data_IF_014595620712
#
_entry.id   IF_014595620712
#
_cell.length_a   1.000
_cell.length_b   1.000
_cell.length_c   1.000
_cell.angle_alpha   90.00
_cell.angle_beta   90.00
_cell.angle_gamma   90.00
#
_symmetry.space_group_name_H-M   'P 1'
#
loop_
_entity.id
_entity.type
_entity.pdbx_description
1 polymer ?
#
# COMPACT_ATOMS: atom_id res chain seq x y z
N UNK A 1 21.77 -39.68 48.22
CA UNK A 1 22.06 -38.28 48.70
C UNK A 1 23.01 -37.72 47.69
N UNK A 2 22.90 -35.91 47.04
CA UNK A 2 23.58 -35.48 46.51
C UNK A 2 24.80 -36.24 45.26
N UNK A 3 24.55 -35.28 44.38
CA UNK A 3 25.19 -33.76 43.83
C UNK A 3 26.43 -34.37 42.82
N UNK A 4 27.02 -33.41 42.18
CA UNK A 4 26.25 -32.52 41.56
C UNK A 4 26.70 -32.62 39.71
N UNK A 5 26.14 -31.98 39.13
CA UNK A 5 26.16 -31.81 37.85
C UNK A 5 26.61 -30.45 37.48
N UNK A 6 28.08 -30.38 37.11
CA UNK A 6 28.40 -29.32 36.42
C UNK A 6 28.51 -28.97 35.18
N UNK A 7 27.83 -27.68 35.21
CA UNK A 7 28.09 -26.64 34.12
C UNK A 7 28.12 -26.74 32.51
N UNK A 8 26.91 -26.45 32.09
CA UNK A 8 27.19 -26.27 30.38
C UNK A 8 27.27 -24.84 30.35
N UNK A 9 28.25 -23.95 29.93
CA UNK A 9 28.49 -22.64 29.78
C UNK A 9 27.67 -21.97 28.50
N UNK A 10 25.89 -21.74 28.57
CA UNK A 10 25.65 -21.09 27.50
C UNK A 10 25.70 -19.75 27.31
N UNK A 11 26.78 -19.63 26.36
CA UNK A 11 27.00 -17.98 25.84
C UNK A 11 25.45 -17.46 25.60
N UNK A 12 25.10 -16.56 26.13
CA UNK A 12 23.78 -15.32 26.14
C UNK A 12 24.40 -14.04 25.76
N UNK A 13 24.73 -13.86 25.09
CA UNK A 13 25.52 -12.40 24.85
C UNK A 13 25.35 -12.39 23.02
N UNK A 14 24.70 -11.57 22.10
CA UNK A 14 23.89 -10.70 22.69
C UNK A 14 22.66 -10.20 21.45
N UNK A 15 21.88 -10.39 21.17
CA UNK A 15 21.09 -10.33 19.97
C UNK A 15 20.53 -8.48 20.70
N UNK A 16 21.43 -7.63 20.19
CA UNK A 16 21.01 -6.05 20.63
C UNK A 16 20.11 -5.89 19.52
N UNK A 17 18.95 -5.66 20.44
CA UNK A 17 17.45 -4.91 20.05
C UNK A 17 18.07 -3.35 19.90
N UNK A 18 18.72 -2.88 18.98
CA UNK A 18 18.44 -1.03 19.34
C UNK A 18 17.12 -0.91 18.55
N UNK A 19 16.28 -0.72 19.62
CA UNK A 19 15.43 0.21 19.82
C UNK A 19 15.17 1.53 19.24
N UNK A 20 15.19 1.50 17.68
CA UNK A 20 15.09 2.92 17.10
C UNK A 20 13.31 2.71 16.81
N UNK A 21 12.70 3.83 17.55
CA UNK A 21 11.38 4.31 17.94
C UNK A 21 10.61 4.60 16.39
N UNK A 22 10.60 3.90 15.58
CA UNK A 22 9.75 4.04 14.79
C UNK A 22 8.52 3.31 14.80
N UNK A 23 7.74 3.77 15.74
CA UNK A 23 6.33 3.12 15.56
C UNK A 23 5.91 2.58 14.67
N UNK A 24 5.59 1.43 14.32
CA UNK A 24 4.76 0.30 13.55
C UNK A 24 4.28 0.80 12.41
N UNK A 25 4.65 1.60 12.05
CA UNK A 25 2.89 2.10 10.12
C UNK A 25 3.86 1.33 9.37
N UNK A 26 2.86 0.04 9.33
CA UNK A 26 3.21 -0.73 8.39
C UNK A 26 2.53 -0.11 6.96
N UNK A 27 1.93 1.23 7.06
CA UNK A 27 1.45 1.77 5.61
C UNK A 27 2.81 2.23 4.81
N UNK A 28 3.96 1.76 5.08
CA UNK A 28 4.96 1.58 4.19
C UNK A 28 5.43 0.10 3.61
N UNK A 29 4.85 -0.40 3.29
CA UNK A 29 4.86 -1.74 2.80
C UNK A 29 5.16 -1.52 1.21
N UNK A 30 5.99 -2.59 0.83
CA UNK A 30 6.78 -2.11 -0.85
C UNK A 30 7.26 -0.85 -1.45
N UNK A 31 7.52 -0.13 -0.36
CA UNK A 31 7.42 1.62 -0.68
C UNK A 31 6.12 2.54 -1.32
N UNK A 32 4.98 1.23 -1.12
CA UNK A 32 4.10 2.07 -0.75
C UNK A 32 2.94 3.14 0.32
N UNK A 33 2.96 4.34 0.28
CA UNK A 33 1.90 4.87 1.29
C UNK A 33 0.75 5.46 0.47
N UNK A 34 -0.39 4.18 0.96
CA UNK A 34 -1.54 4.84 0.46
C UNK A 34 -2.72 5.17 2.13
N UNK A 35 -3.70 5.91 2.01
CA UNK A 35 -3.98 6.16 2.65
C UNK A 35 -5.71 5.87 1.99
N UNK A 36 -6.56 4.84 2.35
CA UNK A 36 -7.66 4.18 1.84
C UNK A 36 -9.19 5.17 2.31
N UNK A 37 -8.76 6.23 2.75
CA UNK A 37 -9.78 6.89 3.49
C UNK A 37 -11.11 7.85 2.36
N UNK A 38 -12.25 7.66 2.25
CA UNK A 38 -12.74 7.88 1.51
C UNK A 38 -15.00 7.81 1.64
N UNK A 39 -15.64 8.31 1.18
CA UNK A 39 -17.07 7.67 0.51
C UNK A 39 -17.14 6.53 -0.40
N UNK A 40 -16.89 5.01 0.00
CA UNK A 40 -17.48 4.46 -1.17
C UNK A 40 -18.52 3.78 -1.60
N UNK A 41 -19.45 4.56 -2.24
CA UNK A 41 -20.39 3.97 -3.33
C UNK A 41 -20.71 2.69 -3.40
N UNK A 42 -21.73 1.69 -3.82
CA UNK A 42 -21.84 0.29 -4.89
C UNK A 42 -21.36 0.78 -6.18
N UNK A 43 -20.88 0.51 -6.61
CA UNK A 43 -20.02 0.01 -7.95
C UNK A 43 -21.10 0.05 -9.02
N UNK A 44 -22.15 -0.34 -9.14
CA UNK A 44 -23.42 -0.57 -9.86
C UNK A 44 -24.55 0.33 -9.47
N UNK A 45 -24.55 1.27 -8.27
CA UNK A 45 -25.56 1.97 -7.73
C UNK A 45 -26.31 1.55 -7.02
N UNK A 46 -26.34 -0.03 -6.58
CA UNK A 46 -27.06 -0.68 -5.71
C UNK A 46 -26.53 -1.32 -4.37
N UNK A 47 -26.95 -2.10 -3.53
CA UNK A 47 -26.58 -2.40 -2.45
C UNK A 47 -25.11 -3.01 -2.15
N UNK A 48 -24.59 -2.18 -1.23
CA UNK A 48 -23.05 -3.19 -0.72
C UNK A 48 -23.79 -4.34 -0.30
N UNK A 49 -24.51 -3.99 1.23
CA UNK A 49 -24.77 -5.12 1.90
C UNK A 49 -26.27 -4.94 2.41
N UNK A 50 -27.09 -6.30 2.74
CA UNK A 50 -28.54 -6.55 2.68
C UNK A 50 -29.49 -5.91 1.74
N UNK A 51 -30.16 -5.03 2.47
CA UNK A 51 -31.14 -4.29 0.98
C UNK A 51 -30.96 -3.08 1.31
N UNK A 52 -30.01 -2.79 1.82
CA UNK A 52 -30.63 -0.85 2.42
C UNK A 52 -29.06 -0.43 2.89
N UNK A 53 -28.08 -1.17 2.50
CA UNK A 53 -26.91 -0.25 2.91
C UNK A 53 -26.09 0.12 1.42
N UNK A 54 -25.87 1.24 1.01
CA UNK A 54 -25.60 1.34 -0.84
C UNK A 54 -24.11 2.43 -0.04
N UNK A 55 -23.95 3.06 0.83
CA UNK A 55 -22.57 3.80 1.04
C UNK A 55 -21.87 3.60 2.41
N UNK A 56 -20.80 3.29 2.24
CA UNK A 56 -20.01 3.50 3.55
C UNK A 56 -18.66 4.45 3.68
N UNK A 57 -19.01 5.38 4.63
CA UNK A 57 -17.69 6.27 4.90
C UNK A 57 -16.55 5.53 5.56
N UNK A 58 -15.09 5.53 5.08
CA UNK A 58 -14.09 4.85 5.82
C UNK A 58 -13.26 5.81 6.04
N UNK A 59 -12.80 6.07 7.60
CA UNK A 59 -11.77 6.85 7.63
C UNK A 59 -10.69 5.72 8.39
N UNK A 60 -9.24 6.28 7.55
CA UNK A 60 -8.12 5.62 8.35
C UNK A 60 -7.23 6.07 8.97
N UNK A 61 -6.51 5.42 9.99
CA UNK A 61 -5.36 6.00 11.03
C UNK A 61 -4.82 5.20 11.20
N UNK A 62 -3.68 5.24 10.26
CA UNK A 62 -2.55 4.17 10.10
C UNK A 62 -3.34 2.98 10.01
N UNK A 63 -2.89 1.87 10.42
CA UNK A 63 -3.87 0.66 9.99
C UNK A 63 -5.09 0.84 10.44
N UNK A 64 -5.72 1.04 11.70
CA UNK A 64 -6.69 1.15 12.09
C UNK A 64 -7.62 1.69 11.23
N UNK A 65 -9.03 0.91 10.89
CA UNK A 65 -10.03 1.59 10.30
C UNK A 65 -11.52 2.21 10.82
N UNK A 66 -12.47 2.83 10.95
CA UNK A 66 -13.11 3.16 11.41
C UNK A 66 -14.36 3.82 10.01
N UNK A 67 -15.36 2.69 10.55
CA UNK A 67 -16.53 2.93 9.09
C UNK A 67 -17.73 3.27 9.73
N UNK A 68 -18.57 4.05 9.01
CA UNK A 68 -20.29 4.32 9.01
C UNK A 68 -20.89 4.28 7.98
N UNK A 69 -21.65 3.62 8.20
CA UNK A 69 -22.90 3.20 6.55
C UNK A 69 -23.82 4.15 6.71
N UNK A 70 -24.84 4.46 5.50
CA UNK A 70 -25.89 5.03 5.95
C UNK A 70 -27.22 4.94 6.06
N UNK A 71 -26.79 3.49 7.24
CA UNK A 71 -28.24 3.50 8.37
C UNK A 71 -26.98 4.32 9.79
N UNK A 72 -25.95 4.63 9.95
CA UNK A 72 -25.59 4.85 11.01
C UNK A 72 -24.98 3.95 11.79
N UNK A 73 -25.10 2.82 11.28
CA UNK A 73 -24.11 1.76 11.64
C UNK A 73 -22.78 2.21 12.40
N UNK A 74 -21.60 1.55 12.90
CA UNK A 74 -20.66 1.81 13.00
C UNK A 74 -19.80 0.52 13.45
N UNK A 75 -18.63 0.48 12.86
CA UNK A 75 -17.86 -0.75 12.44
C UNK A 75 -15.74 -0.18 12.34
N UNK A 76 -15.28 -1.07 13.06
CA UNK A 76 -13.89 -1.07 13.47
C UNK A 76 -13.18 -1.48 12.71
N UNK A 77 -12.29 -1.44 12.46
CA UNK A 77 -11.07 -2.85 11.71
C UNK A 77 -9.90 -2.50 11.41
N UNK A 78 -8.93 -3.04 10.40
CA UNK A 78 -7.95 -2.92 9.86
C UNK A 78 -7.95 -2.78 8.76
N UNK A 79 -6.31 -2.06 8.13
CA UNK A 79 -6.10 -2.15 6.54
C UNK A 79 -4.36 -3.04 7.22
N UNK A 80 -4.39 -3.28 5.86
CA UNK A 80 -2.86 -3.72 5.84
C UNK A 80 -1.72 -3.11 5.54
N UNK A 81 -0.82 -3.48 5.39
CA UNK A 81 0.11 -2.51 4.16
C UNK A 81 -0.17 -2.84 3.17
N UNK A 82 0.09 -1.82 2.27
CA UNK A 82 -0.48 -2.00 0.76
C UNK A 82 0.70 -2.53 0.21
N UNK A 83 0.37 -3.43 -0.96
CA UNK A 83 1.45 -3.80 -2.05
C UNK A 83 1.12 -3.47 -2.92
N UNK A 84 2.40 -3.12 -3.92
CA UNK A 84 2.54 -2.82 -5.18
C UNK A 84 2.34 -4.11 -5.93
N UNK A 85 0.86 -4.40 -7.09
CA UNK A 85 0.73 -5.54 -7.88
C UNK A 85 0.67 -5.43 -9.51
N UNK A 86 0.37 -4.36 -9.65
CA UNK A 86 1.01 -4.29 -11.27
C UNK A 86 2.67 -3.75 -11.46
N UNK A 87 2.71 -3.44 -12.51
CA UNK A 87 4.18 -3.35 -13.04
C UNK A 87 3.25 -1.82 -14.33
N UNK A 88 4.24 -0.55 -14.25
CA UNK A 88 3.64 0.42 -15.27
C UNK A 88 4.28 0.07 -16.56
N UNK A 89 3.79 -0.10 -17.62
CA UNK A 89 4.52 -0.17 -18.97
C UNK A 89 6.03 0.08 -19.48
N UNK A 90 6.35 -0.78 -20.14
CA UNK A 90 8.29 -0.89 -19.62
C UNK A 90 8.32 -0.23 -20.81
N UNK A 91 7.71 1.20 -21.37
CA UNK A 91 8.24 2.07 -22.54
C UNK A 91 7.85 3.01 -22.02
N UNK A 92 6.60 3.44 -21.56
CA UNK A 92 5.67 4.73 -21.63
C UNK A 92 6.02 5.18 -19.83
N UNK A 93 6.45 4.05 -19.07
CA UNK A 93 6.54 4.34 -17.10
C UNK A 93 5.08 4.48 -16.60
N UNK A 94 4.40 3.99 -17.28
CA UNK A 94 2.91 4.71 -17.33
C UNK A 94 2.08 3.42 -16.56
N UNK A 95 1.14 3.43 -15.75
CA UNK A 95 -0.06 2.39 -15.62
C UNK A 95 -0.59 2.87 -16.41
N UNK A 96 -1.66 2.07 -17.49
CA UNK A 96 -2.45 2.52 -18.12
C UNK A 96 -3.95 2.51 -17.39
N UNK A 97 -4.70 3.03 -17.86
CA UNK A 97 -6.42 2.83 -17.32
C UNK A 97 -6.83 1.46 -17.43
N UNK A 98 -7.56 1.16 -16.05
CA UNK A 98 -7.81 -0.04 -15.58
C UNK A 98 -6.89 -0.74 -14.54
N UNK A 99 -5.56 -0.65 -14.70
CA UNK A 99 -4.93 -1.05 -13.73
C UNK A 99 -4.65 -1.16 -12.51
N UNK A 100 -4.62 -2.10 -11.85
CA UNK A 100 -4.64 -2.42 -9.94
C UNK A 100 -3.28 -1.89 -10.15
N UNK A 101 -2.79 -0.73 -9.55
CA UNK A 101 -1.66 -0.49 -9.08
C UNK A 101 -1.28 -0.79 -7.31
N UNK A 102 -2.04 -0.54 -6.30
CA UNK A 102 -1.54 -1.02 -5.05
C UNK A 102 -3.05 -1.70 -4.55
N UNK A 103 -2.40 -2.69 -3.57
CA UNK A 103 -3.86 -3.43 -2.68
C UNK A 103 -3.74 -3.60 -1.44
N UNK A 104 -4.86 -3.46 -0.81
CA UNK A 104 -4.33 -4.20 0.90
C UNK A 104 -5.17 -4.75 1.45
N UNK A 105 -5.38 -5.72 1.93
CA UNK A 105 -6.26 -6.47 2.89
C UNK A 105 -6.97 -4.95 3.92
N UNK A 106 -8.31 -5.48 3.95
CA UNK A 106 -9.40 -4.61 4.53
C UNK A 106 -10.49 -5.67 5.47
N UNK A 107 -9.97 -5.65 6.48
CA UNK A 107 -11.15 -6.51 7.54
C UNK A 107 -11.93 -5.27 8.80
N UNK A 108 -13.05 -5.26 8.90
CA UNK A 108 -13.82 -4.36 9.72
C UNK A 108 -14.71 -5.34 10.85
N UNK A 109 -15.43 -4.78 11.40
CA UNK A 109 -16.83 -5.55 12.43
C UNK A 109 -17.51 -5.01 13.05
N UNK A 110 -18.46 -5.52 13.24
CA UNK A 110 -19.14 -4.00 14.20
C UNK A 110 -20.96 -4.82 14.03
N UNK A 111 -21.64 -3.33 14.82
CA UNK A 111 -23.37 -4.02 15.00
C UNK A 111 -23.83 -2.81 13.66
N UNK A 112 -24.66 -3.58 13.20
CA UNK A 112 -25.50 -3.21 12.20
C UNK A 112 -26.81 -2.71 13.00
N UNK A 113 -26.65 -1.70 12.80
CA UNK A 113 -28.33 -0.83 13.72
C UNK A 113 -29.81 -1.23 13.29
N UNK A 114 -29.15 -1.74 11.80
CA UNK A 114 -30.84 -1.86 10.93
C UNK A 114 -31.05 -3.37 11.25
N UNK A 115 -30.17 -3.77 11.14
CA UNK A 115 -30.51 -5.36 11.45
C UNK A 115 -30.55 -5.80 12.69
N UNK A 116 -29.66 -5.19 13.82
CA UNK A 116 -29.52 -5.06 15.20
C UNK A 116 -28.35 -6.71 15.14
N UNK A 117 -28.24 -7.00 14.47
CA UNK A 117 -26.38 -8.23 14.40
C UNK A 117 -25.54 -7.92 14.08
N UNK A 118 -24.66 -8.40 14.65
CA UNK A 118 -23.08 -8.40 14.24
C UNK A 118 -22.92 -8.84 12.87
N UNK A 119 -21.49 -7.97 12.21
CA UNK A 119 -21.15 -8.21 11.08
C UNK A 119 -20.20 -8.53 10.79
N UNK A 120 -19.27 -9.24 10.20
CA UNK A 120 -17.92 -9.24 9.51
C UNK A 120 -17.54 -8.96 8.38
N UNK A 121 -16.46 -7.56 7.83
CA UNK A 121 -16.47 -7.51 6.20
C UNK A 121 -14.65 -7.99 6.12
N UNK A 122 -14.79 -8.75 5.10
CA UNK A 122 -13.41 -9.15 5.07
C UNK A 122 -13.19 -8.66 3.31
N UNK A 123 -12.34 -8.51 2.59
CA UNK A 123 -12.03 -8.12 1.30
C UNK A 123 -10.57 -7.22 0.76
N UNK A 124 -10.36 -6.63 -0.01
CA UNK A 124 -9.06 -6.02 -0.75
C UNK A 124 -9.87 -4.99 -0.71
N UNK A 125 -8.91 -4.01 -0.55
CA UNK A 125 -9.23 -2.10 -1.33
C UNK A 125 -8.04 -2.28 -2.05
N UNK A 126 -8.17 -1.86 -3.44
CA UNK A 126 -7.21 -1.55 -4.70
C UNK A 126 -7.31 0.17 -5.14
N UNK A 127 -5.90 0.34 -5.35
CA UNK A 127 -5.60 1.53 -6.13
C UNK A 127 -6.20 1.47 -7.13
N UNK A 128 -6.88 1.82 -8.43
CA UNK A 128 -6.98 1.63 -10.12
C UNK A 128 -7.08 3.05 -10.64
N UNK A 129 -5.89 2.97 -11.89
CA UNK A 129 -5.98 3.94 -12.57
C UNK A 129 -6.94 3.89 -13.38
N UNK A 130 -7.56 5.01 -13.31
CA UNK A 130 -8.68 5.64 -13.83
C UNK A 130 -8.83 6.24 -15.39
N UNK A 131 -7.28 6.55 -14.99
CA UNK A 131 -6.73 7.67 -16.87
C UNK A 131 -5.07 6.84 -16.40
N UNK A 132 -4.49 7.38 -17.67
CA UNK A 132 -2.98 6.40 -17.46
C UNK A 132 -2.24 7.45 -16.48
N UNK A 133 -1.43 6.25 -15.61
CA UNK A 133 -0.71 7.33 -14.01
C UNK A 133 0.79 7.01 -14.47
N UNK A 134 0.90 8.50 -14.78
CA UNK A 134 2.97 8.86 -14.97
C UNK A 134 3.62 8.77 -13.54
N UNK A 135 4.84 8.55 -13.58
CA UNK A 135 5.69 8.40 -12.56
C UNK A 135 6.44 9.34 -12.68
N UNK A 136 7.52 9.76 -11.81
CA UNK A 136 8.74 11.04 -11.58
C UNK A 136 9.49 9.65 -11.63
N UNK A 137 10.74 9.48 -12.29
CA UNK A 137 11.83 9.05 -12.23
C UNK A 137 12.85 9.74 -12.05
N UNK A 138 13.55 9.48 -10.81
CA UNK A 138 15.40 9.23 -10.29
C UNK A 138 15.97 8.49 -10.62
N UNK A 139 17.14 8.67 -10.97
CA UNK A 139 18.02 7.82 -11.46
C UNK A 139 19.65 8.36 -10.62
N UNK A 140 19.93 7.54 -10.22
CA UNK A 140 21.41 7.30 -9.54
C UNK A 140 22.33 6.58 -9.99
N UNK A 141 23.51 7.35 -11.01
CA UNK A 141 24.69 6.23 -11.00
C UNK A 141 25.80 6.73 -10.46
N UNK A 142 26.48 5.31 -9.40
CA UNK A 142 27.64 5.54 -8.89
C UNK A 142 28.66 4.76 -9.90
N UNK A 143 29.34 5.69 -10.45
CA UNK A 143 30.84 5.58 -11.05
C UNK A 143 31.48 5.39 -10.38
N UNK A 144 32.06 4.03 -9.61
CA UNK A 144 33.31 3.41 -9.08
C UNK A 144 34.54 4.15 -9.74
N UNK A 145 35.25 4.73 -9.88
CA UNK A 145 36.41 4.88 -10.28
C UNK A 145 37.58 5.42 -9.58
N UNK A 146 38.69 4.60 -9.44
CA UNK A 146 39.73 4.71 -8.50
C UNK A 146 40.36 5.96 -9.26
N UNK A 147 39.99 6.95 -8.35
CA UNK A 147 40.80 8.20 -8.18
C UNK A 147 39.64 9.17 -9.00
N UNK A 148 38.24 9.62 -8.11
CA UNK A 148 38.07 10.92 -8.14
C UNK A 148 36.17 10.62 -8.38
N UNK A 149 35.90 10.85 -7.07
CA UNK A 149 34.57 11.57 -6.65
C UNK A 149 33.92 12.29 -7.64
N UNK A 150 33.12 12.28 -8.37
CA UNK A 150 31.91 13.59 -8.72
C UNK A 150 30.62 13.24 -8.43
N UNK A 151 29.37 14.44 -7.86
CA UNK A 151 28.58 13.64 -7.42
C UNK A 151 28.11 14.91 -8.66
N UNK A 152 26.73 14.03 -9.42
CA UNK A 152 26.33 14.98 -10.46
C UNK A 152 24.82 14.50 -9.60
N UNK A 153 24.30 15.86 -9.47
CA UNK A 153 22.39 15.84 -9.11
C UNK A 153 22.05 16.43 -10.27
N UNK A 154 20.82 15.65 -10.82
CA UNK A 154 20.21 16.09 -12.20
C UNK A 154 18.61 15.75 -11.62
N UNK A 155 18.18 17.05 -11.95
CA UNK A 155 16.77 17.58 -11.43
C UNK A 155 16.14 17.95 -12.67
N UNK A 156 15.44 16.76 -13.44
CA UNK A 156 14.20 16.85 -14.88
C UNK A 156 14.74 16.62 -15.90
N UNK A 157 14.41 15.62 -16.78
CA UNK A 157 14.65 15.29 -18.14
C UNK A 157 14.26 16.03 -19.52
N UNK A 158 14.96 15.59 -21.00
CA UNK A 158 16.24 14.94 -20.86
C UNK A 158 17.33 15.64 -20.89
N UNK A 159 18.37 15.43 -20.32
CA UNK A 159 19.90 15.54 -20.55
C UNK A 159 20.47 13.89 -21.24
N UNK A 160 21.73 14.18 -22.12
CA UNK A 160 22.14 13.13 -22.78
C UNK A 160 24.02 13.64 -22.21
N UNK A 161 24.05 12.33 -21.82
CA UNK A 161 25.64 12.95 -21.16
C UNK A 161 26.89 11.53 -21.66
N UNK A 162 27.54 11.84 -23.06
CA UNK A 162 27.93 10.86 -23.57
C UNK A 162 29.25 10.84 -22.89
N UNK A 163 29.75 9.99 -22.19
CA UNK A 163 31.50 9.47 -21.47
C UNK A 163 31.96 8.45 -21.94
N UNK A 164 32.82 7.84 -22.86
CA UNK A 164 33.86 7.60 -23.31
C UNK A 164 35.19 7.27 -22.31
N UNK A 165 34.90 6.42 -21.43
CA UNK A 165 36.31 6.14 -20.41
C UNK A 165 36.20 4.47 -20.65
N UNK A 166 37.35 3.85 -20.90
CA UNK A 166 37.71 2.53 -21.47
C UNK A 166 38.41 2.36 -19.94
N UNK A 167 37.78 2.23 -18.62
CA UNK A 167 38.66 1.55 -17.55
C UNK A 167 37.42 0.34 -16.86
N UNK A 168 37.97 -0.33 -15.73
CA UNK A 168 37.28 -1.24 -15.58
C UNK A 168 36.38 -1.04 -14.35
N UNK A 169 35.23 0.05 -14.70
CA UNK A 169 34.16 0.60 -13.94
C UNK A 169 33.09 -0.41 -13.24
N UNK A 170 33.17 -0.80 -12.67
CA UNK A 170 31.88 -1.38 -11.24
C UNK A 170 31.21 -0.13 -11.12
N UNK A 171 30.28 -0.10 -12.40
CA UNK A 171 29.09 0.85 -12.44
C UNK A 171 27.84 -0.19 -11.87
N UNK A 172 27.16 0.61 -10.69
CA UNK A 172 25.88 0.44 -10.36
C UNK A 172 25.02 1.59 -10.59
N UNK A 173 24.26 1.70 -11.17
CA UNK A 173 22.79 2.40 -11.64
C UNK A 173 21.58 1.63 -10.97
N UNK A 174 21.36 2.71 -10.18
CA UNK A 174 19.96 2.35 -9.66
C UNK A 174 18.62 3.51 -10.11
N UNK A 175 17.69 3.04 -10.57
CA UNK A 175 16.17 4.58 -10.80
C UNK A 175 14.92 4.01 -10.20
N UNK A 176 14.48 4.64 -9.55
CA UNK A 176 13.40 4.93 -9.12
C UNK A 176 12.25 5.46 -9.70
N UNK A 177 11.10 5.02 -9.46
CA UNK A 177 9.99 5.91 -9.98
C UNK A 177 9.07 6.06 -9.15
N UNK A 178 8.23 7.30 -8.74
CA UNK A 178 7.13 7.34 -7.84
C UNK A 178 6.17 8.14 -8.51
N UNK A 179 5.30 7.31 -8.37
CA UNK A 179 3.65 7.40 -8.76
C UNK A 179 3.14 7.83 -7.46
N UNK A 180 2.09 9.01 -7.84
CA UNK A 180 1.15 9.79 -7.12
C UNK A 180 -0.32 9.39 -7.32
N UNK A 181 -1.32 9.18 -6.46
CA UNK A 181 -2.44 8.86 -6.18
C UNK A 181 -3.17 9.99 -6.42
N UNK A 182 -3.97 10.57 -6.98
CA UNK A 182 -5.19 11.45 -6.89
C UNK A 182 -6.34 10.91 -7.54
N UNK A 183 -7.41 12.02 -7.08
CA UNK A 183 -8.58 12.20 -7.34
C UNK A 183 -9.32 11.83 -9.35
N UNK A 184 -7.97 12.66 -9.75
CA UNK A 184 -8.08 12.93 -11.14
C UNK A 184 -7.96 11.67 -11.93
N UNK A 185 -6.76 11.17 -11.09
CA UNK A 185 -5.85 9.58 -12.21
C UNK A 185 -6.41 8.28 -11.54
N UNK A 186 -6.93 8.17 -10.44
CA UNK A 186 -7.12 6.93 -9.45
C UNK A 186 -8.40 6.81 -8.59
N UNK A 187 -8.86 5.53 -8.73
CA UNK A 187 -10.19 5.00 -8.33
C UNK A 187 -9.71 4.10 -7.26
N UNK A 188 -10.43 3.92 -5.49
CA UNK A 188 -10.19 3.36 -4.86
C UNK A 188 -11.56 2.20 -4.73
N UNK A 189 -11.25 1.12 -5.11
CA UNK A 189 -12.30 -0.02 -5.48
C UNK A 189 -11.87 -1.18 -4.16
N UNK A 190 -13.04 -1.50 -3.40
CA UNK A 190 -13.17 -2.15 -2.05
C UNK A 190 -14.10 -3.52 -2.67
N UNK A 191 -13.73 -4.40 -2.84
CA UNK A 191 -14.24 -5.77 -3.08
C UNK A 191 -14.07 -6.68 -1.74
N UNK A 192 -15.16 -7.27 -1.38
CA UNK A 192 -14.98 -8.56 -0.34
C UNK A 192 -16.50 -9.08 0.10
N UNK A 193 -16.53 -9.57 1.35
CA UNK A 193 -17.75 -10.36 1.60
C UNK A 193 -17.86 -9.68 2.88
N UNK A 194 -19.78 -9.31 2.90
CA UNK A 194 -19.75 -8.96 4.49
C UNK A 194 -20.63 -10.10 4.93
N UNK A 195 -20.83 -10.45 6.46
CA UNK A 195 -20.69 -11.55 6.93
C UNK A 195 -21.65 -11.38 7.73
N UNK A 196 -23.20 -11.74 8.04
CA UNK A 196 -23.67 -11.05 9.43
C UNK A 196 -23.81 -12.70 9.80
N UNK A 197 -23.73 -12.62 11.45
CA UNK A 197 -23.56 -13.16 12.90
C UNK A 197 -24.81 -15.10 12.26
N UNK A 198 -25.71 -14.44 11.43
CA UNK A 198 -26.71 -15.91 10.70
C UNK A 198 -25.98 -16.53 9.70
N UNK A 199 -25.32 -16.37 9.05
CA UNK A 199 -24.41 -16.40 7.83
C UNK A 199 -24.81 -16.29 6.47
N UNK A 200 -25.77 -15.00 6.71
CA UNK A 200 -25.37 -14.54 5.27
C UNK A 200 -24.55 -13.83 5.16
N UNK A 201 -23.95 -13.64 4.05
CA UNK A 201 -22.42 -13.33 3.40
C UNK A 201 -23.33 -12.65 1.93
N UNK A 202 -23.28 -11.26 1.75
CA UNK A 202 -23.41 -10.15 0.69
C UNK A 202 -21.69 -9.94 0.14
N UNK A 203 -22.16 -10.35 -1.46
CA UNK A 203 -20.61 -9.66 -1.85
C UNK A 203 -20.64 -8.11 -2.11
N UNK A 204 -19.90 -7.37 -1.84
CA UNK A 204 -19.47 -5.90 -1.81
C UNK A 204 -18.44 -5.87 -3.25
N UNK A 205 -18.64 -4.68 -3.55
CA UNK A 205 -17.89 -4.02 -4.56
C UNK A 205 -18.33 -2.40 -4.60
N UNK A 206 -17.12 -1.54 -4.04
CA UNK A 206 -17.43 -0.30 -3.17
C UNK A 206 -16.89 0.73 -3.73
N UNK A 207 -16.64 1.38 -4.70
CA UNK A 207 -15.63 2.62 -5.70
C UNK A 207 -15.73 3.93 -4.50
N UNK A 208 -14.75 4.61 -4.29
CA UNK A 208 -14.34 6.28 -3.50
C UNK A 208 -13.33 6.27 -4.69
N UNK A 209 -13.42 7.60 -5.12
CA UNK A 209 -12.45 8.78 -5.21
C UNK A 209 -11.16 8.97 -4.57
N UNK A 210 -9.94 8.36 -5.31
CA UNK A 210 -8.67 8.31 -4.45
C UNK A 210 -8.06 10.17 -4.10
N UNK A 211 -7.85 10.16 -2.50
CA UNK A 211 -7.80 11.42 -2.39
C UNK A 211 -6.20 11.55 -2.01
N UNK A 212 -5.50 10.45 -1.80
CA UNK A 212 -3.82 10.48 -1.55
C UNK A 212 -3.16 9.42 -1.43
N UNK A 213 -1.81 9.21 -2.01
CA UNK A 213 -1.26 8.19 -1.41
C UNK A 213 0.05 8.39 -2.62
N UNK A 214 1.53 7.75 -2.26
CA UNK A 214 2.40 7.82 -3.38
C UNK A 214 2.88 6.31 -3.24
N UNK A 215 3.72 5.76 -4.21
CA UNK A 215 4.25 4.13 -4.23
C UNK A 215 5.58 4.92 -5.39
N UNK A 216 6.49 4.25 -4.77
CA UNK A 216 8.06 3.76 -5.66
C UNK A 216 8.08 2.53 -6.09
N UNK A 217 8.92 2.13 -7.12
CA UNK A 217 9.07 1.26 -7.60
C UNK A 217 10.46 1.50 -8.35
N UNK A 218 11.78 0.64 -7.67
CA UNK A 218 13.09 0.56 -8.48
C UNK A 218 12.82 -0.32 -9.13
N UNK A 219 14.00 0.09 -10.57
CA UNK A 219 14.97 -1.03 -10.75
C UNK A 219 16.24 -0.85 -10.61
N UNK A 220 17.01 -2.21 -11.01
CA UNK A 220 17.95 -2.41 -11.10
C UNK A 220 19.16 -2.75 -12.42
#
# INVERSE_FOLDING_TARGET
>A
MAGAVSGLAALFLGCEWESTDDGFNTSKGAGASVNFSGVYRAASGGVLAGSNITQIVVAQSGNAVEVWDNNNSYYTGSVGSPGIVGSADAVSGAYSAGAVMVQSQMNFEGRNNNSGRYVLFSGIVHAVAVNDVQGTTSSTTVTVGTNNTTTININAPPVTIDNENTDANTSTSGSSTTYSLTEANTQYVLDGNWIEEKGSSYSVSAIAPAVSGTFTTTSN
#
